data_IF_787413460433
#
_entry.id   IF_787413460433
#
_cell.length_a   1.000
_cell.length_b   1.000
_cell.length_c   1.000
_cell.angle_alpha   90.00
_cell.angle_beta   90.00
_cell.angle_gamma   90.00
#
_symmetry.space_group_name_H-M   'P 1'
#
loop_
_entity.id
_entity.type
_entity.pdbx_description
1 polymer ?
#
# COMPACT_ATOMS: atom_id res chain seq x y z
N UNK A 1 34.25 -24.39 24.99
CA UNK A 1 33.52 -22.91 24.99
C UNK A 1 32.09 -22.78 24.87
N UNK A 2 31.59 -23.14 26.20
CA UNK A 2 30.18 -23.02 26.53
C UNK A 2 29.52 -21.97 25.85
N UNK A 3 28.54 -22.20 25.52
CA UNK A 3 27.83 -21.12 24.52
C UNK A 3 26.75 -20.17 26.03
N UNK A 4 26.94 -18.76 25.89
CA UNK A 4 26.14 -18.10 27.02
C UNK A 4 24.56 -18.73 27.07
N UNK A 5 23.81 -18.66 28.05
CA UNK A 5 21.99 -18.93 27.66
C UNK A 5 21.65 -17.35 27.22
N UNK A 6 20.77 -17.36 25.93
CA UNK A 6 20.10 -16.00 25.42
C UNK A 6 19.66 -15.69 26.63
N UNK A 7 19.68 -14.27 27.42
CA UNK A 7 18.31 -13.87 28.15
C UNK A 7 17.49 -13.58 27.23
N UNK A 8 15.90 -14.30 27.44
CA UNK A 8 14.60 -14.02 27.21
C UNK A 8 14.42 -12.80 27.34
N UNK A 9 13.77 -11.86 26.80
CA UNK A 9 13.35 -10.73 26.63
C UNK A 9 11.87 -10.85 27.77
N UNK A 10 11.64 -9.94 29.03
CA UNK A 10 10.81 -9.90 30.07
C UNK A 10 9.15 -10.13 28.85
N UNK A 11 8.28 -11.12 28.63
CA UNK A 11 7.15 -10.81 28.03
C UNK A 11 5.94 -9.38 28.61
N UNK A 12 6.49 -8.62 27.61
CA UNK A 12 5.38 -7.46 27.46
C UNK A 12 4.27 -7.79 28.56
N UNK A 13 3.37 -6.95 28.84
CA UNK A 13 1.67 -7.25 28.90
C UNK A 13 1.04 -7.17 28.37
N UNK A 14 0.60 -8.79 27.72
CA UNK A 14 -0.07 -9.38 26.82
C UNK A 14 -1.56 -8.20 27.03
N UNK A 15 -1.22 -7.23 25.91
CA UNK A 15 -2.49 -6.19 26.48
C UNK A 15 -3.61 -7.05 25.64
N UNK A 16 -4.50 -7.25 26.90
CA UNK A 16 -6.09 -8.28 26.78
C UNK A 16 -6.08 -8.15 25.10
N UNK A 17 -6.34 -9.53 24.14
CA UNK A 17 -7.04 -8.97 22.83
C UNK A 17 -8.30 -8.65 22.59
N UNK A 18 -8.33 -7.17 22.39
CA UNK A 18 -9.58 -6.75 22.24
C UNK A 18 -10.74 -7.44 21.68
N UNK A 19 -11.71 -7.40 22.27
CA UNK A 19 -13.07 -8.07 22.20
C UNK A 19 -13.28 -8.09 20.62
N UNK A 20 -13.05 -9.40 19.83
CA UNK A 20 -13.29 -9.11 18.32
C UNK A 20 -14.72 -9.15 18.11
N UNK A 21 -15.69 -8.80 18.68
CA UNK A 21 -16.56 -8.09 18.38
C UNK A 21 -17.31 -6.84 18.82
N UNK A 22 -16.54 -6.42 19.48
CA UNK A 22 -16.93 -4.77 19.47
C UNK A 22 -17.32 -3.78 18.14
N UNK A 23 -18.58 -3.55 18.18
CA UNK A 23 -19.65 -2.90 16.95
C UNK A 23 -18.34 -1.63 16.83
N UNK A 24 -17.83 -0.82 17.55
CA UNK A 24 -17.13 0.06 17.45
C UNK A 24 -15.96 -0.47 16.03
N UNK A 25 -15.13 -1.50 16.91
CA UNK A 25 -13.77 -2.11 16.30
C UNK A 25 -14.86 -2.71 14.83
N UNK A 26 -15.35 -3.29 14.64
CA UNK A 26 -15.86 -3.49 13.40
C UNK A 26 -16.42 -2.24 12.47
N UNK A 27 -16.84 -1.24 12.89
CA UNK A 27 -17.30 -0.22 11.99
C UNK A 27 -15.68 0.73 11.81
N UNK A 28 -15.00 0.58 12.43
CA UNK A 28 -13.51 0.74 12.13
C UNK A 28 -12.70 0.33 11.32
N UNK A 29 -13.16 -0.72 11.16
CA UNK A 29 -12.29 -1.97 9.91
C UNK A 29 -12.76 -1.94 8.83
N UNK A 30 -14.43 -1.95 9.00
CA UNK A 30 -15.03 -1.56 7.62
C UNK A 30 -14.76 -0.21 6.83
N UNK A 31 -14.80 0.73 7.55
CA UNK A 31 -14.63 1.89 7.33
C UNK A 31 -12.85 2.12 6.57
N UNK A 32 -11.70 1.57 7.16
CA UNK A 32 -10.33 1.01 6.94
C UNK A 32 -10.32 0.28 5.55
N UNK A 33 -11.27 -0.79 5.02
CA UNK A 33 -11.20 -1.78 4.20
C UNK A 33 -11.68 -1.23 2.97
N UNK A 34 -12.97 -0.46 3.34
CA UNK A 34 -13.52 0.64 2.19
C UNK A 34 -12.06 1.51 1.79
N UNK A 35 -11.42 2.20 2.89
CA UNK A 35 -10.58 2.63 2.37
C UNK A 35 -9.29 2.70 1.39
N UNK A 36 -9.12 1.49 1.82
CA UNK A 36 -8.14 0.05 1.04
C UNK A 36 -8.42 -0.21 -0.10
N UNK A 37 -9.44 -0.59 -0.38
CA UNK A 37 -10.44 -0.97 -1.89
C UNK A 37 -10.47 -0.02 -2.42
N UNK A 38 -10.43 1.41 -1.97
CA UNK A 38 -10.74 2.63 -2.98
C UNK A 38 -9.35 2.96 -3.26
N UNK A 39 -7.98 2.54 -2.97
CA UNK A 39 -6.98 3.24 -3.09
C UNK A 39 -6.97 4.21 -1.73
N UNK A 40 -5.68 4.27 -1.00
CA UNK A 40 -5.82 5.32 0.05
C UNK A 40 -6.30 6.42 -0.13
N UNK A 41 -6.91 7.42 0.83
CA UNK A 41 -6.94 8.82 0.36
C UNK A 41 -6.09 10.05 0.21
N UNK A 42 -5.73 9.58 -1.23
CA UNK A 42 -4.60 10.39 -2.03
C UNK A 42 -4.76 10.18 -3.20
N UNK A 43 -3.63 10.93 -3.69
CA UNK A 43 -3.59 11.42 -5.21
C UNK A 43 -2.68 10.10 -5.37
N UNK A 44 -2.87 9.09 -6.24
CA UNK A 44 -2.43 7.80 -6.94
C UNK A 44 -1.12 9.13 -7.76
N UNK A 45 0.22 8.32 -6.46
CA UNK A 45 1.42 9.15 -7.23
C UNK A 45 1.79 8.84 -8.73
N UNK A 46 0.79 7.77 -9.54
CA UNK A 46 1.09 8.01 -10.87
C UNK A 46 -0.32 7.36 -11.34
N UNK A 47 -0.84 8.29 -12.42
CA UNK A 47 -2.34 7.84 -12.88
C UNK A 47 -2.53 6.76 -13.69
N UNK A 48 -0.78 6.63 -14.17
CA UNK A 48 -0.69 5.27 -15.28
C UNK A 48 -1.53 4.23 -14.81
N UNK A 49 -2.21 3.48 -15.81
CA UNK A 49 -2.55 2.21 -15.21
C UNK A 49 -1.58 1.20 -14.81
N UNK A 50 -2.06 0.08 -13.62
CA UNK A 50 -1.04 -0.49 -13.55
C UNK A 50 -0.94 -1.85 -14.42
N UNK A 51 -1.59 -1.93 -15.40
CA UNK A 51 -1.69 -2.61 -16.06
C UNK A 51 -0.56 -2.83 -17.33
N UNK A 52 -0.25 -1.43 -17.63
CA UNK A 52 0.65 -1.02 -18.30
C UNK A 52 2.34 -1.24 -17.84
N UNK A 53 2.10 -1.57 -15.98
CA UNK A 53 3.28 -2.16 -15.64
C UNK A 53 3.77 -3.71 -15.95
N UNK A 54 3.01 -4.43 -16.43
CA UNK A 54 2.41 -5.93 -16.65
C UNK A 54 3.84 -6.57 -17.55
N UNK A 55 4.11 -7.52 -17.68
CA UNK A 55 5.19 -8.13 -18.55
C UNK A 55 4.32 -7.57 -19.92
N UNK A 56 3.30 -8.39 -19.92
CA UNK A 56 2.12 -7.93 -20.62
C UNK A 56 1.69 -6.66 -21.61
N UNK A 57 1.93 -5.66 -20.78
CA UNK A 57 1.68 -4.31 -20.92
C UNK A 57 2.63 -3.94 -21.68
N UNK A 58 3.98 -3.97 -21.21
CA UNK A 58 5.29 -4.10 -22.04
C UNK A 58 5.09 -4.73 -23.09
N UNK A 59 5.46 -6.02 -23.21
CA UNK A 59 5.18 -6.61 -24.69
C UNK A 59 4.21 -5.73 -25.57
N UNK A 60 3.25 -5.64 -25.37
CA UNK A 60 2.45 -4.96 -26.01
C UNK A 60 2.50 -3.42 -26.38
N UNK A 61 3.30 -3.00 -25.50
CA UNK A 61 3.63 -1.50 -26.62
C UNK A 61 2.92 -0.69 -25.44
N UNK A 62 2.32 -0.91 -23.91
CA UNK A 62 1.97 0.08 -23.66
C UNK A 62 2.90 1.34 -22.93
N UNK A 63 2.15 2.53 -23.05
CA UNK A 63 3.32 3.56 -22.72
C UNK A 63 3.33 3.88 -21.21
N UNK A 64 4.48 3.72 -20.38
CA UNK A 64 4.94 3.94 -19.07
C UNK A 64 5.73 5.53 -19.22
N UNK A 65 5.61 6.09 -17.90
CA UNK A 65 6.55 7.03 -17.67
C UNK A 65 8.23 7.41 -18.24
N UNK A 66 8.62 6.16 -18.08
CA UNK A 66 9.70 5.56 -18.37
C UNK A 66 10.37 5.05 -19.89
N UNK A 67 9.32 4.76 -20.39
CA UNK A 67 9.84 4.60 -21.81
C UNK A 67 8.83 5.43 -23.00
N UNK A 68 7.88 6.57 -22.60
CA UNK A 68 7.17 7.73 -22.95
C UNK A 68 7.15 9.23 -22.42
N UNK A 69 8.00 9.92 -23.20
CA UNK A 69 7.55 11.24 -23.05
C UNK A 69 6.56 12.01 -22.39
N UNK A 70 5.87 11.45 -22.94
CA UNK A 70 4.57 12.28 -23.31
C UNK A 70 3.43 12.37 -21.86
N UNK A 71 3.83 10.76 -21.90
CA UNK A 71 2.89 9.68 -20.99
C UNK A 71 3.18 10.43 -19.59
N UNK A 72 4.87 10.53 -19.02
CA UNK A 72 6.07 11.46 -18.42
C UNK A 72 5.27 12.51 -18.17
N UNK A 73 5.33 13.30 -18.60
CA UNK A 73 4.08 14.90 -19.17
C UNK A 73 3.09 14.77 -18.52
N UNK A 74 2.28 13.31 -19.08
CA UNK A 74 0.70 13.68 -18.46
C UNK A 74 0.90 13.10 -16.98
N UNK A 75 1.92 12.40 -16.33
CA UNK A 75 1.62 11.70 -15.29
C UNK A 75 2.00 12.89 -14.26
N UNK A 76 3.23 13.70 -14.63
CA UNK A 76 3.50 14.72 -14.04
C UNK A 76 2.48 16.02 -13.86
N UNK A 77 1.87 16.31 -15.03
CA UNK A 77 0.72 17.29 -15.32
C UNK A 77 -0.15 16.91 -13.87
N UNK A 78 -1.09 15.53 -13.77
CA UNK A 78 -1.37 14.98 -12.69
C UNK A 78 -1.01 15.03 -11.70
N UNK A 79 0.53 14.72 -11.39
CA UNK A 79 0.70 15.03 -10.27
C UNK A 79 0.82 16.54 -9.81
N UNK A 80 0.85 17.18 -10.14
CA UNK A 80 1.22 18.65 -10.27
C UNK A 80 -0.50 19.47 -10.51
N UNK A 81 -1.25 19.10 -11.35
CA UNK A 81 -2.64 19.90 -10.99
C UNK A 81 -3.26 20.15 -9.46
N UNK A 82 -2.85 20.96 -8.84
CA UNK A 82 -3.78 21.70 -7.76
C UNK A 82 -3.47 22.53 -7.75
#
# INVERSE_FOLDING_TARGET
>A
MAAAPRTSKPAEPETPDAPADDPAAREVQHATDKAQQRGFYGVETDPTPNEHYTVAGVIQGRPTPETDPEAAEAARRAARGR
#
